data_IF_179310963080
#
_entry.id   IF_179310963080
#
_cell.length_a   1.000
_cell.length_b   1.000
_cell.length_c   1.000
_cell.angle_alpha   90.00
_cell.angle_beta   90.00
_cell.angle_gamma   90.00
#
_symmetry.space_group_name_H-M   'P 1'
#
loop_
_entity.id
_entity.type
_entity.pdbx_description
1 polymer ?
#
# COMPACT_ATOMS: atom_id res chain seq x y z
N UNK A 1 5.64 -4.52 12.70
CA UNK A 1 5.65 -3.38 11.58
C UNK A 1 3.72 -3.06 12.13
N UNK A 2 3.77 -1.80 12.27
CA UNK A 2 1.95 -1.43 12.23
C UNK A 2 1.60 -0.80 10.72
N UNK A 3 0.06 -0.38 10.55
CA UNK A 3 -0.54 0.09 9.42
C UNK A 3 0.48 1.48 9.12
N UNK A 4 0.67 2.25 10.21
CA UNK A 4 1.34 3.10 10.27
C UNK A 4 2.59 3.53 9.86
N UNK A 5 3.10 2.42 10.22
CA UNK A 5 5.19 2.33 9.85
C UNK A 5 4.74 1.52 8.30
N UNK A 6 3.62 0.98 7.94
CA UNK A 6 3.50 0.42 6.43
C UNK A 6 3.28 1.25 5.75
N UNK A 7 2.52 2.20 5.96
CA UNK A 7 1.79 4.07 5.22
C UNK A 7 3.26 4.50 4.94
N UNK A 8 3.94 4.88 6.13
CA UNK A 8 5.13 6.20 6.48
C UNK A 8 5.97 5.53 5.21
N UNK A 9 6.41 3.86 5.18
CA UNK A 9 7.22 3.24 4.08
C UNK A 9 7.25 3.21 2.48
N UNK A 10 5.85 2.99 2.31
CA UNK A 10 5.01 3.11 1.09
C UNK A 10 5.31 4.83 0.80
N UNK A 11 4.77 5.18 1.56
CA UNK A 11 4.76 6.53 0.52
C UNK A 11 6.12 7.17 0.39
N UNK A 12 7.35 7.03 1.57
CA UNK A 12 8.59 7.10 0.76
C UNK A 12 9.20 6.36 -0.31
N UNK A 13 8.65 5.21 -0.54
CA UNK A 13 9.02 4.47 -1.89
C UNK A 13 8.53 5.18 -2.97
N UNK A 14 7.15 5.62 -3.21
CA UNK A 14 6.90 6.53 -4.48
C UNK A 14 6.96 8.26 -4.18
N UNK A 15 7.46 8.93 -3.17
CA UNK A 15 7.29 10.35 -2.94
C UNK A 15 6.71 11.08 -2.87
N UNK A 16 5.66 10.35 -2.08
CA UNK A 16 4.42 10.74 -1.18
C UNK A 16 4.98 11.45 -0.23
N UNK A 17 4.44 12.65 0.16
CA UNK A 17 4.93 13.49 1.37
C UNK A 17 3.19 13.34 2.19
N UNK A 18 3.41 12.89 3.60
CA UNK A 18 2.26 12.83 4.25
C UNK A 18 2.26 13.74 5.34
N UNK A 19 0.72 14.22 6.02
CA UNK A 19 0.51 15.10 7.06
C UNK A 19 0.47 14.22 8.09
N UNK A 20 1.84 14.98 9.38
CA UNK A 20 2.05 14.29 10.57
C UNK A 20 1.24 15.02 11.46
N UNK A 21 0.59 14.25 12.34
CA UNK A 21 -0.21 14.17 13.31
C UNK A 21 -1.57 14.78 13.01
N UNK A 22 -2.16 14.41 11.62
CA UNK A 22 -3.80 14.73 11.91
C UNK A 22 -4.35 13.29 11.30
N UNK A 23 -5.63 13.26 12.40
CA UNK A 23 -6.01 12.60 12.47
C UNK A 23 -6.90 12.08 10.98
N UNK A 24 -7.11 10.64 10.60
CA UNK A 24 -7.75 10.43 10.06
C UNK A 24 -8.47 9.05 10.29
N UNK A 25 -10.09 9.55 10.14
CA UNK A 25 -11.04 8.43 10.59
C UNK A 25 -11.13 6.90 9.99
N UNK A 26 -10.68 7.47 8.34
CA UNK A 26 -10.84 6.65 7.46
C UNK A 26 -9.94 5.28 7.87
N UNK A 27 -8.69 5.95 8.58
CA UNK A 27 -7.47 4.86 8.75
C UNK A 27 -5.78 4.79 7.88
N UNK A 28 -6.66 6.18 6.73
CA UNK A 28 -5.96 6.39 5.83
C UNK A 28 -5.25 7.85 5.94
N UNK A 29 -4.10 8.42 5.66
CA UNK A 29 -2.75 9.51 5.91
C UNK A 29 -3.47 10.10 4.84
N UNK A 30 -3.44 12.10 5.41
CA UNK A 30 -3.49 13.31 4.70
C UNK A 30 -2.22 13.19 3.93
N UNK A 31 -2.41 13.74 2.64
CA UNK A 31 -1.40 13.76 1.27
C UNK A 31 -1.17 15.59 1.69
N UNK A 32 0.41 15.91 1.58
CA UNK A 32 0.93 17.39 1.82
C UNK A 32 0.49 17.91 -0.06
N UNK A 33 -0.62 17.65 -0.38
CA UNK A 33 -0.70 18.45 -1.58
C UNK A 33 -0.83 19.92 -1.89
N UNK A 34 0.25 20.69 -1.92
CA UNK A 34 1.00 22.32 -2.14
C UNK A 34 0.11 23.00 -3.35
N UNK A 35 -0.49 22.00 -4.36
CA UNK A 35 -0.41 22.22 -5.65
C UNK A 35 -2.52 23.29 -5.76
N UNK A 36 -3.21 21.56 -5.57
CA UNK A 36 -4.57 21.43 -4.89
C UNK A 36 -5.69 22.44 -4.19
N UNK A 37 -4.49 22.71 -2.67
CA UNK A 37 -5.09 23.02 -1.99
C UNK A 37 -6.68 22.19 -1.31
N UNK A 38 -6.20 21.01 -1.93
CA UNK A 38 -7.95 20.22 -1.49
C UNK A 38 -7.08 19.17 -0.31
N UNK A 39 -7.78 18.61 0.49
CA UNK A 39 -7.56 17.74 1.27
C UNK A 39 -7.67 16.49 0.68
N UNK A 40 -6.45 15.82 0.60
CA UNK A 40 -6.48 14.00 -0.12
C UNK A 40 -6.25 13.70 1.06
N UNK A 41 -7.25 12.30 1.21
CA UNK A 41 -6.88 10.96 1.77
C UNK A 41 -6.24 10.13 1.08
N UNK A 42 -5.04 9.49 1.28
CA UNK A 42 -4.49 8.04 0.85
C UNK A 42 -4.34 6.73 1.90
N UNK A 43 -4.46 6.17 1.31
CA UNK A 43 -5.38 4.90 2.48
C UNK A 43 -5.17 3.40 1.26
N UNK A 44 -3.98 3.13 1.12
CA UNK A 44 -3.50 1.95 -0.07
C UNK A 44 -4.21 0.82 0.29
N UNK A 45 -3.98 0.61 1.93
CA UNK A 45 -4.84 -0.21 2.91
C UNK A 45 -6.54 -0.81 2.16
N UNK A 46 -7.37 0.38 2.35
CA UNK A 46 -8.12 0.41 2.37
C UNK A 46 -8.93 0.64 0.77
N UNK A 47 -8.49 1.65 -0.03
CA UNK A 47 -8.72 1.85 -1.17
C UNK A 47 -8.22 0.91 -2.48
N UNK A 48 -8.67 0.91 -3.16
CA UNK A 48 -8.37 -0.21 -4.29
C UNK A 48 -7.52 0.72 -5.76
N UNK A 49 -7.96 1.94 -5.76
CA UNK A 49 -7.10 3.16 -6.56
C UNK A 49 -5.65 3.29 -5.79
N UNK A 50 -6.15 3.43 -4.67
CA UNK A 50 -4.21 4.02 -3.69
C UNK A 50 -3.65 2.99 -3.80
N UNK A 51 -3.71 1.57 -3.77
CA UNK A 51 -3.08 0.59 -3.84
C UNK A 51 -2.97 0.18 -5.52
N UNK A 52 -3.51 0.04 -6.56
CA UNK A 52 -3.62 0.00 -8.21
C UNK A 52 -2.31 1.49 -8.28
N UNK A 53 -2.42 2.76 -7.70
CA UNK A 53 -1.19 3.49 -8.07
C UNK A 53 0.12 3.26 -7.71
N UNK A 54 0.16 2.45 -6.21
CA UNK A 54 1.45 2.02 -6.09
C UNK A 54 1.89 0.96 -6.52
N UNK A 55 1.08 -0.42 -7.02
CA UNK A 55 1.65 -1.41 -8.34
C UNK A 55 1.91 -0.70 -8.97
N UNK A 56 1.37 0.25 -10.11
CA UNK A 56 1.52 1.00 -10.89
C UNK A 56 2.91 1.70 -11.35
N UNK A 57 3.42 2.29 -10.03
CA UNK A 57 4.45 3.58 -10.35
C UNK A 57 5.59 2.52 -9.76
N UNK A 58 5.76 1.19 -8.82
CA UNK A 58 6.54 0.76 -8.38
C UNK A 58 6.73 -0.61 -9.53
N UNK A 59 6.07 -0.95 -10.50
CA UNK A 59 5.74 -1.58 -11.35
C UNK A 59 5.98 -3.01 -11.06
N UNK A 60 5.13 -3.38 -9.38
CA UNK A 60 4.54 -4.76 -9.15
C UNK A 60 4.19 -6.02 -9.75
N UNK A 61 4.90 -6.97 -9.62
CA UNK A 61 4.27 -7.91 -10.21
C UNK A 61 2.98 -9.01 -8.90
N UNK A 62 1.69 -9.12 -9.78
CA UNK A 62 0.71 -9.79 -9.13
C UNK A 62 0.31 -11.31 -9.28
N UNK A 63 0.25 -11.97 -8.51
CA UNK A 63 0.46 -13.15 -8.78
C UNK A 63 -0.89 -14.26 -7.71
N UNK A 64 -1.66 -14.04 -8.78
CA UNK A 64 -3.00 -14.87 -7.58
C UNK A 64 -2.74 -16.84 -8.09
N UNK A 65 -2.91 -17.05 -6.65
CA UNK A 65 -2.96 -18.47 -6.58
C UNK A 65 -4.44 -18.81 -5.83
N UNK A 66 -4.99 -18.94 -6.65
CA UNK A 66 -6.42 -18.67 -6.60
C UNK A 66 -6.74 -20.18 -6.01
N UNK A 67 -6.17 -21.56 -6.03
CA UNK A 67 -6.75 -22.98 -5.23
C UNK A 67 -6.37 -22.85 -3.89
N UNK A 68 -5.01 -21.96 -3.63
CA UNK A 68 -4.62 -22.20 -2.11
C UNK A 68 -4.88 -21.25 -1.59
N UNK A 69 -5.50 -19.79 -2.03
CA UNK A 69 -5.88 -18.66 -1.55
C UNK A 69 -5.36 -17.85 -0.95
N UNK A 70 -4.27 -17.38 -2.13
CA UNK A 70 -3.82 -16.26 -2.02
C UNK A 70 -2.69 -15.85 -3.04
N UNK A 71 -1.70 -14.46 -2.42
CA UNK A 71 -1.72 -13.39 -3.60
C UNK A 71 -0.63 -13.09 -3.50
N UNK A 72 0.68 -13.09 -4.22
CA UNK A 72 2.00 -12.52 -3.64
C UNK A 72 1.87 -11.56 -4.90
N UNK A 73 1.92 -10.61 -4.25
CA UNK A 73 3.21 -9.66 -5.10
C UNK A 73 4.91 -9.55 -4.52
N UNK A 74 5.37 -8.85 -6.08
CA UNK A 74 6.46 -8.94 -6.02
C UNK A 74 7.29 -7.93 -6.88
N UNK A 75 8.79 -7.62 -6.62
CA UNK A 75 9.09 -6.91 -7.45
C UNK A 75 11.31 -7.08 -7.46
N UNK A 76 11.90 -7.92 -8.08
CA UNK A 76 12.78 -8.46 -7.96
C UNK A 76 13.27 -9.18 -6.28
N UNK A 77 13.99 -8.56 -5.72
CA UNK A 77 14.09 -8.95 -4.44
C UNK A 77 12.77 -8.77 -3.30
N UNK A 78 12.06 -8.25 -3.54
CA UNK A 78 10.76 -7.68 -2.28
C UNK A 78 9.38 -8.53 -2.95
N UNK A 79 9.06 -9.05 -2.05
CA UNK A 79 7.87 -9.69 -2.11
C UNK A 79 7.09 -10.09 -1.11
N UNK A 80 5.47 -10.64 -1.14
CA UNK A 80 5.24 -11.01 0.13
C UNK A 80 4.07 -11.63 -0.63
N UNK A 81 3.48 -12.98 0.20
CA UNK A 81 2.02 -13.28 0.21
C UNK A 81 1.25 -13.15 1.31
N UNK A 82 -0.10 -12.83 0.92
CA UNK A 82 -1.04 -12.74 1.70
C UNK A 82 -2.05 -13.30 1.75
N UNK A 83 -2.91 -14.30 2.34
CA UNK A 83 -3.84 -15.15 2.27
C UNK A 83 -5.03 -14.63 2.70
N UNK A 84 -6.15 -15.04 2.27
CA UNK A 84 -7.69 -14.86 2.44
C UNK A 84 -8.25 -16.17 3.00
N UNK A 85 -9.45 -15.97 3.96
CA UNK A 85 -10.07 -17.07 4.11
C UNK A 85 -11.83 -17.39 3.65
N UNK A 86 -12.34 -15.66 3.14
CA UNK A 86 -13.17 -15.69 2.32
C UNK A 86 -13.10 -15.10 1.31
N UNK A 87 -13.98 -15.20 0.07
CA UNK A 87 -13.92 -14.31 -0.93
C UNK A 87 -13.97 -12.88 -0.63
N UNK A 88 -14.69 -11.97 0.21
CA UNK A 88 -14.55 -10.83 0.74
C UNK A 88 -13.37 -10.19 1.51
N UNK A 89 -12.13 -11.02 1.76
CA UNK A 89 -10.76 -11.00 2.15
C UNK A 89 -10.32 -10.69 0.96
N UNK A 90 -10.15 -11.21 0.12
CA UNK A 90 -9.10 -11.04 -1.01
C UNK A 90 -8.95 -9.82 -1.68
N UNK A 91 -9.64 -8.44 -1.44
CA UNK A 91 -9.28 -7.61 -1.74
C UNK A 91 -8.31 -6.99 -0.63
N UNK A 92 -8.67 -6.78 0.64
CA UNK A 92 -7.95 -6.62 1.40
C UNK A 92 -6.46 -7.22 1.64
N UNK A 93 -6.54 -8.61 0.98
CA UNK A 93 -5.06 -9.27 1.03
C UNK A 93 -4.41 -8.45 0.17
N UNK A 94 -5.14 -8.25 -1.51
CA UNK A 94 -4.13 -7.42 -2.29
C UNK A 94 -3.50 -6.44 -2.28
N UNK A 95 -4.61 -5.63 -1.88
CA UNK A 95 -4.20 -4.09 -1.12
C UNK A 95 -3.15 -4.36 0.28
N UNK A 96 -3.14 -4.99 1.11
CA UNK A 96 -2.12 -5.19 2.04
C UNK A 96 -0.43 -5.65 1.19
N UNK A 97 -1.05 -6.80 0.46
CA UNK A 97 0.62 -7.34 0.05
C UNK A 97 1.14 -5.87 -0.54
N UNK A 98 0.48 -5.05 -1.91
CA UNK A 98 0.92 -4.05 -2.15
C UNK A 98 1.58 -3.17 -1.23
N UNK A 99 1.10 -2.83 -0.53
CA UNK A 99 1.56 -2.07 0.86
C UNK A 99 2.99 -2.22 1.30
N UNK A 100 2.59 -3.65 1.87
CA UNK A 100 4.14 -4.22 2.41
C UNK A 100 5.16 -4.49 1.49
N UNK A 101 5.05 -4.91 0.21
CA UNK A 101 5.79 -4.64 -0.83
C UNK A 101 6.57 -3.16 -1.10
N UNK A 102 5.46 -2.30 -1.02
CA UNK A 102 6.04 -0.63 -1.53
C UNK A 102 6.45 -0.53 -0.02
N UNK A 103 6.54 -0.70 1.02
CA UNK A 103 6.91 -0.35 2.54
C UNK A 103 8.34 -1.29 2.79
N UNK A 104 8.62 -2.24 1.60
CA UNK A 104 9.64 -2.83 1.84
C UNK A 104 10.97 -2.30 0.72
N UNK A 105 10.34 -1.49 -0.51
CA UNK A 105 11.28 -0.86 -1.61
C UNK A 105 11.81 0.06 -0.21
N UNK A 106 10.48 0.71 0.47
CA UNK A 106 10.73 2.05 1.19
C UNK A 106 11.91 2.28 1.98
N UNK A 107 11.85 1.35 3.04
CA UNK A 107 12.72 1.01 4.04
C UNK A 107 14.52 0.93 3.12
N UNK A 108 14.86 0.50 1.77
CA UNK A 108 16.04 1.01 1.13
C UNK A 108 15.93 2.15 0.77
N UNK A 109 15.53 3.05 0.72
CA UNK A 109 15.70 4.54 0.71
C UNK A 109 16.46 5.10 1.47
N UNK A 110 17.20 6.16 1.64
CA UNK A 110 17.74 6.65 2.83
C UNK A 110 16.83 7.75 3.31
#
# INVERSE_FOLDING_TARGET
>A
MNDRQLLDLAAKAVGIELEENRHCPSGGMWIVDKKSGLDVVWSPLTNDGDALRLATILQLSVLWFTNLQYVMVERRAFGENIGWTDEAGRGGALRRAITVVAAQIGSTLP
#
